data_IF_960594140846
#
_entry.id   IF_960594140846
#
_cell.length_a   1.000
_cell.length_b   1.000
_cell.length_c   1.000
_cell.angle_alpha   90.00
_cell.angle_beta   90.00
_cell.angle_gamma   90.00
#
_symmetry.space_group_name_H-M   'P 1'
#
loop_
_entity.id
_entity.type
_entity.pdbx_description
1 polymer ?
#
# COMPACT_ATOMS: atom_id res chain seq x y z
N UNK A 1 -19.51 17.00 3.35
CA UNK A 1 -18.41 17.31 3.89
C UNK A 1 -17.35 17.66 3.16
N UNK A 2 -16.78 18.93 3.49
CA UNK A 2 -15.82 19.19 2.60
C UNK A 2 -13.95 18.29 2.83
N UNK A 3 -13.92 17.80 2.05
CA UNK A 3 -12.49 16.96 1.94
C UNK A 3 -11.33 17.49 1.87
N UNK A 4 -10.60 17.50 2.65
CA UNK A 4 -9.21 18.34 2.80
C UNK A 4 -7.86 18.12 1.92
N UNK A 5 -7.44 18.69 1.17
CA UNK A 5 -6.34 18.13 0.15
C UNK A 5 -5.67 16.98 0.11
N UNK A 6 -4.97 16.93 1.96
CA UNK A 6 -4.72 15.96 2.93
C UNK A 6 -5.37 14.52 2.47
N UNK A 7 -6.79 14.39 2.67
CA UNK A 7 -7.38 13.35 2.80
C UNK A 7 -7.94 13.03 1.20
N UNK A 8 -7.87 13.61 0.35
CA UNK A 8 -8.08 13.26 -0.86
C UNK A 8 -6.99 12.77 -1.72
N UNK A 9 -5.65 12.99 -1.27
CA UNK A 9 -4.52 12.02 -1.61
C UNK A 9 -4.47 11.00 -0.76
N UNK A 10 -4.30 11.09 0.46
CA UNK A 10 -4.35 9.90 1.04
C UNK A 10 -5.46 8.75 0.35
N UNK A 11 -6.46 9.34 -0.16
CA UNK A 11 -7.91 8.23 -0.60
C UNK A 11 -7.39 7.87 -1.75
N UNK A 12 -6.74 8.82 -2.20
CA UNK A 12 -6.36 8.89 -3.88
C UNK A 12 -5.10 7.67 -4.31
N UNK A 13 -4.25 7.70 -3.03
CA UNK A 13 -2.64 6.79 -2.72
C UNK A 13 -3.40 5.10 -2.33
N UNK A 14 -3.92 5.65 -1.74
CA UNK A 14 -4.36 3.96 -0.73
C UNK A 14 -5.67 3.55 -1.36
N UNK A 15 -6.66 4.09 -2.44
CA UNK A 15 -7.36 3.26 -2.37
C UNK A 15 -7.97 3.68 -3.95
N UNK A 16 -7.80 4.56 -4.47
CA UNK A 16 -8.50 5.14 -6.17
C UNK A 16 -7.49 5.01 -7.14
N UNK A 17 -6.20 5.00 -6.59
CA UNK A 17 -4.74 4.84 -7.79
C UNK A 17 -5.16 3.18 -8.25
N UNK A 18 -5.43 3.75 -9.47
CA UNK A 18 -5.93 2.15 -10.57
C UNK A 18 -4.54 1.13 -10.66
N UNK A 19 -3.29 1.04 -10.61
CA UNK A 19 -2.46 0.74 -10.56
C UNK A 19 -2.11 -0.20 -8.93
N UNK A 20 -3.26 0.28 -7.97
CA UNK A 20 -2.83 -0.55 -6.75
C UNK A 20 -3.44 -1.75 -6.85
N UNK A 21 -2.56 -2.67 -6.42
CA UNK A 21 -2.97 -4.34 -6.62
C UNK A 21 -3.82 -4.64 -5.38
N UNK A 22 -5.22 -4.84 -6.06
CA UNK A 22 -6.12 -5.14 -4.48
C UNK A 22 -6.05 -7.02 -5.10
N UNK A 23 -6.26 -7.51 -3.73
CA UNK A 23 -6.10 -9.09 -3.63
C UNK A 23 -5.22 -9.55 -2.61
N UNK A 24 -5.22 -10.46 -2.41
CA UNK A 24 -4.03 -11.40 -1.93
C UNK A 24 -2.82 -11.36 -2.49
N UNK A 25 -1.49 -11.11 -1.36
CA UNK A 25 -0.26 -11.45 -1.76
C UNK A 25 0.37 -12.68 -2.63
N UNK A 26 1.03 -12.70 -3.63
CA UNK A 26 1.30 -14.09 -3.85
C UNK A 26 2.15 -14.64 -2.95
N UNK A 27 2.61 -16.04 -2.61
CA UNK A 27 3.52 -16.25 -2.09
C UNK A 27 4.60 -16.10 -1.58
N UNK A 28 5.51 -15.29 -2.97
CA UNK A 28 6.57 -14.71 -3.84
C UNK A 28 6.84 -13.56 -2.87
N UNK A 29 5.63 -12.61 -3.15
CA UNK A 29 5.46 -11.24 -2.62
C UNK A 29 5.17 -11.36 -0.84
N UNK A 30 4.35 -12.11 -0.36
CA UNK A 30 4.96 -12.17 0.90
C UNK A 30 5.79 -12.54 1.64
N UNK A 31 6.90 -13.54 0.97
CA UNK A 31 8.18 -13.89 1.52
C UNK A 31 9.15 -12.44 1.15
N UNK A 32 9.06 -11.89 -0.20
CA UNK A 32 10.20 -10.80 -0.23
C UNK A 32 9.38 -9.58 1.12
N UNK A 33 8.08 -9.36 1.17
CA UNK A 33 7.66 -8.42 2.49
C UNK A 33 8.49 -9.34 3.97
N UNK A 34 8.14 -9.61 3.85
CA UNK A 34 9.15 -10.54 5.20
C UNK A 34 10.42 -10.44 5.57
N UNK A 35 11.51 -10.55 3.82
CA UNK A 35 12.88 -10.72 3.89
C UNK A 35 13.23 -9.40 3.69
N UNK A 36 12.65 -7.98 3.38
CA UNK A 36 12.77 -6.46 3.18
C UNK A 36 12.50 -5.75 4.73
N UNK A 37 11.79 -6.42 5.69
CA UNK A 37 11.41 -6.66 6.44
C UNK A 37 12.48 -6.24 7.48
N UNK A 38 13.16 -7.96 7.43
CA UNK A 38 14.42 -8.43 8.66
C UNK A 38 15.76 -7.57 8.13
N UNK A 39 15.42 -7.55 7.09
CA UNK A 39 17.04 -6.52 6.44
C UNK A 39 16.51 -4.59 6.86
N UNK A 40 15.73 -3.97 6.82
CA UNK A 40 15.26 -2.52 7.22
C UNK A 40 14.37 -2.62 7.95
N UNK A 41 13.92 -3.30 9.05
CA UNK A 41 13.35 -3.24 10.21
C UNK A 41 12.24 -2.32 9.98
N UNK A 42 11.43 -1.44 11.44
CA UNK A 42 10.36 -0.60 11.08
C UNK A 42 10.98 0.67 11.70
#
# INVERSE_FOLDING_TARGET
LLRCGKSCRLRWTNYLRPDLKRGLLSEFEEQMVIDLHAQLGN
#
